data_IF_142382824717
#
_entry.id   IF_142382824717
#
_cell.length_a   1.000
_cell.length_b   1.000
_cell.length_c   1.000
_cell.angle_alpha   90.00
_cell.angle_beta   90.00
_cell.angle_gamma   90.00
#
_symmetry.space_group_name_H-M   'P 1'
#
loop_
_entity.id
_entity.type
_entity.pdbx_description
1 polymer ?
#
# COMPACT_ATOMS: atom_id res chain seq x y z
N UNK A 1 -20.23 2.19 -5.30
CA UNK A 1 -20.98 3.62 -4.34
C UNK A 1 -20.18 4.89 -4.54
N UNK A 2 -20.64 5.96 -5.08
CA UNK A 2 -19.66 7.44 -5.05
C UNK A 2 -20.76 8.09 -3.76
N UNK A 3 -19.35 7.79 -2.99
CA UNK A 3 -20.00 8.58 -1.36
C UNK A 3 -19.43 9.83 -1.73
N UNK A 4 -20.50 10.94 -1.06
CA UNK A 4 -20.27 11.98 -1.47
C UNK A 4 -18.77 12.99 -0.57
N UNK A 5 -18.10 13.47 -1.14
CA UNK A 5 -17.08 13.75 -0.65
C UNK A 5 -17.61 14.88 0.50
N UNK A 6 -16.51 14.76 2.11
CA UNK A 6 -16.81 15.85 2.83
C UNK A 6 -16.86 16.79 2.58
N UNK A 7 -17.47 17.97 3.14
CA UNK A 7 -16.65 19.66 3.26
C UNK A 7 -15.84 19.72 3.65
N UNK A 8 -14.97 20.84 3.18
CA UNK A 8 -13.70 21.02 3.51
C UNK A 8 -12.72 19.98 3.28
N UNK A 9 -12.80 18.39 3.08
CA UNK A 9 -11.81 17.80 2.77
C UNK A 9 -10.92 18.02 1.21
N UNK A 10 -9.65 17.48 1.53
CA UNK A 10 -8.52 17.77 0.56
C UNK A 10 -8.92 16.06 -0.47
N UNK A 11 -9.27 16.26 -1.77
CA UNK A 11 -8.98 15.07 -2.45
C UNK A 11 -7.72 14.53 -2.79
N UNK A 12 -7.13 13.68 -2.36
CA UNK A 12 -5.90 12.81 -2.95
C UNK A 12 -6.31 11.55 -3.99
N UNK A 13 -5.46 11.57 -4.80
CA UNK A 13 -5.91 10.53 -6.22
C UNK A 13 -4.30 9.79 -6.24
N UNK A 14 -4.51 7.93 -6.38
CA UNK A 14 -3.31 7.81 -6.85
C UNK A 14 -3.57 6.41 -7.80
N UNK A 15 -3.27 5.73 -8.49
CA UNK A 15 -3.52 4.59 -9.70
C UNK A 15 -3.19 3.48 -8.39
N UNK A 16 -4.12 2.55 -8.15
CA UNK A 16 -3.41 1.26 -7.36
C UNK A 16 -3.29 0.34 -8.41
N UNK A 17 -1.96 -0.07 -8.47
CA UNK A 17 -1.56 -1.63 -9.18
C UNK A 17 -2.23 -2.57 -8.61
N UNK A 18 -2.64 -2.59 -7.33
CA UNK A 18 -3.18 -3.99 -6.64
C UNK A 18 -4.96 -4.42 -7.67
N UNK A 19 -5.13 -3.30 -7.29
CA UNK A 19 -6.97 -3.34 -8.18
C UNK A 19 -6.72 -2.66 -9.56
N UNK A 20 -5.58 -2.11 -9.98
CA UNK A 20 -6.32 -2.08 -11.19
C UNK A 20 -6.77 -0.70 -11.66
N UNK A 21 -7.21 0.23 -10.84
CA UNK A 21 -8.13 1.41 -10.82
C UNK A 21 -7.72 2.19 -9.53
N UNK A 22 -8.15 3.95 -10.16
CA UNK A 22 -7.58 5.11 -8.80
C UNK A 22 -8.39 5.14 -8.01
N UNK A 23 -8.04 5.31 -7.24
CA UNK A 23 -8.29 5.18 -5.83
C UNK A 23 -8.48 6.31 -5.29
N UNK A 24 -9.36 6.88 -4.09
CA UNK A 24 -9.49 8.03 -3.75
C UNK A 24 -9.44 8.20 -2.42
N UNK A 25 -8.99 9.10 -1.34
CA UNK A 25 -8.41 9.42 -0.18
C UNK A 25 -9.22 11.15 0.11
N UNK A 26 -9.88 11.48 1.08
CA UNK A 26 -10.08 12.64 1.66
C UNK A 26 -9.59 13.46 2.36
N UNK A 27 -8.37 12.68 3.25
CA UNK A 27 -7.21 13.00 3.83
C UNK A 27 -6.02 12.68 4.17
N UNK A 28 -4.92 12.84 4.62
CA UNK A 28 -3.65 12.00 4.56
C UNK A 28 -3.48 11.47 4.88
N UNK A 29 -4.62 10.85 6.17
CA UNK A 29 -4.16 9.92 7.34
C UNK A 29 -4.78 8.46 6.60
N UNK A 30 -5.84 8.57 5.66
CA UNK A 30 -6.56 7.72 4.47
C UNK A 30 -5.63 7.34 3.79
N UNK A 31 -5.16 8.60 3.36
CA UNK A 31 -3.88 8.53 1.76
C UNK A 31 -2.84 7.17 2.23
N UNK A 32 -2.53 7.90 3.47
CA UNK A 32 -1.45 6.64 4.26
C UNK A 32 -1.80 5.31 4.05
N UNK A 33 -3.01 5.10 4.90
CA UNK A 33 -3.77 4.03 4.97
C UNK A 33 -3.39 3.16 3.77
N UNK A 34 -4.20 3.77 2.45
CA UNK A 34 -4.15 2.95 1.44
C UNK A 34 -2.66 2.46 0.98
N UNK A 35 -1.37 3.49 1.25
CA UNK A 35 -0.53 2.69 1.15
C UNK A 35 0.19 2.03 1.76
N UNK A 36 -0.37 1.65 2.81
CA UNK A 36 -0.17 0.14 3.57
C UNK A 36 -1.14 -0.54 3.40
N UNK A 37 -2.24 -0.35 2.86
CA UNK A 37 -2.88 -1.70 2.21
C UNK A 37 -2.93 -2.56 1.11
N UNK A 38 -2.15 -1.36 -0.12
CA UNK A 38 -1.35 -1.51 -1.46
C UNK A 38 -0.19 -2.31 -1.38
N UNK A 39 0.44 -2.10 -0.40
CA UNK A 39 1.94 -2.87 -0.19
C UNK A 39 1.86 -4.04 0.87
N UNK A 40 1.03 -4.48 1.34
CA UNK A 40 0.67 -5.40 2.58
C UNK A 40 0.03 -6.40 1.10
N UNK A 41 1.47 -7.31 0.77
CA UNK A 41 1.01 -8.98 0.25
C UNK A 41 -0.47 -9.99 0.91
N UNK A 42 -0.42 -9.60 2.42
CA UNK A 42 -1.47 -10.31 2.89
C UNK A 42 -2.92 -9.53 2.36
N UNK A 43 -3.12 -8.59 1.96
CA UNK A 43 -4.34 -8.34 1.87
C UNK A 43 -4.77 -8.26 0.16
N UNK A 44 -5.45 -9.02 0.07
CA UNK A 44 -5.85 -9.49 -1.56
C UNK A 44 -7.00 -8.37 -2.05
N UNK A 45 -7.10 -7.46 -1.51
CA UNK A 45 -8.40 -6.58 -1.94
C UNK A 45 -8.82 -5.16 -1.01
N UNK A 46 -9.56 -4.43 -1.00
CA UNK A 46 -9.67 -3.26 -0.80
C UNK A 46 -10.88 -2.38 -1.35
N UNK A 47 -11.53 -1.52 -0.20
CA UNK A 47 -12.92 -0.73 -1.44
C UNK A 47 -12.66 1.06 -0.41
N UNK A 48 -12.26 1.59 -0.70
CA UNK A 48 -12.44 2.90 -0.19
C UNK A 48 -13.74 3.67 0.36
N UNK A 49 -14.00 4.10 1.38
CA UNK A 49 -15.65 4.70 1.62
C UNK A 49 -16.45 4.04 1.28
N UNK A 50 -16.49 2.27 1.70
CA UNK A 50 -17.56 1.34 1.60
C UNK A 50 -19.07 2.14 1.87
N UNK A 51 -18.93 2.50 3.41
CA UNK A 51 -20.55 2.71 3.87
C UNK A 51 -19.92 4.03 5.02
N UNK A 52 -21.07 4.23 5.96
CA UNK A 52 -21.03 5.04 7.45
C UNK A 52 -21.68 4.00 8.18
N UNK A 53 -20.78 3.96 9.75
CA UNK A 53 -20.89 3.63 10.54
C UNK A 53 -22.23 4.31 11.50
N UNK A 54 -23.64 3.04 11.16
CA UNK A 54 -24.45 4.08 12.07
C UNK A 54 -26.07 3.59 11.16
N UNK A 55 -27.03 4.14 11.46
CA UNK A 55 -28.26 3.26 10.87
C UNK A 55 -28.93 5.06 10.04
N UNK A 56 -27.77 5.77 10.35
CA UNK A 56 -28.41 7.09 9.69
C UNK A 56 -27.21 7.61 8.43
N UNK A 57 -27.04 8.33 7.92
CA UNK A 57 -26.38 9.27 6.82
C UNK A 57 -25.53 10.01 7.55
N UNK A 58 -26.11 10.07 8.72
CA UNK A 58 -24.86 11.22 9.50
C UNK A 58 -23.73 10.27 10.15
N UNK A 59 -24.01 8.84 10.38
CA UNK A 59 -22.75 7.87 10.93
C UNK A 59 -21.44 8.48 10.00
N UNK A 60 -20.04 7.68 11.18
CA UNK A 60 -19.19 7.97 10.42
C UNK A 60 -18.68 7.44 9.41
N UNK A 61 -18.11 8.06 8.37
CA UNK A 61 -17.21 7.38 7.35
C UNK A 61 -16.13 6.22 7.60
N UNK A 62 -17.03 5.01 7.17
CA UNK A 62 -15.73 4.26 7.17
C UNK A 62 -14.78 4.27 6.01
N UNK A 63 -13.37 4.38 6.30
CA UNK A 63 -12.39 4.90 5.66
C UNK A 63 -11.98 3.54 4.63
N UNK A 64 -12.38 1.87 4.83
CA UNK A 64 -11.62 1.17 4.10
C UNK A 64 -12.65 -0.20 4.18
N UNK A 65 -13.11 -0.50 3.45
CA UNK A 65 -13.39 -2.26 3.02
C UNK A 65 -12.40 -3.04 2.91
N UNK A 66 -11.45 -4.14 3.86
CA UNK A 66 -10.20 -4.87 3.38
C UNK A 66 -10.61 -6.10 3.46
N UNK A 67 -9.97 -7.39 3.01
CA UNK A 67 -10.16 -8.67 2.57
C UNK A 67 -8.48 -8.89 2.54
N UNK A 68 -8.21 -9.69 4.03
CA UNK A 68 -6.58 -10.36 4.68
C UNK A 68 -7.10 -11.25 4.64
N UNK A 69 -6.16 -12.66 3.91
CA UNK A 69 -6.46 -13.92 4.60
C UNK A 69 -6.94 -14.50 4.28
N UNK A 70 -8.67 -14.36 3.47
CA UNK A 70 -10.11 -14.46 3.23
C UNK A 70 -11.09 -14.06 4.46
N UNK A 71 -10.21 -13.27 5.72
CA UNK A 71 -11.28 -12.43 6.38
C UNK A 71 -11.28 -10.97 5.57
N UNK A 72 -12.33 -10.67 6.67
CA UNK A 72 -12.57 -8.99 5.90
C UNK A 72 -12.86 -8.58 7.02
N UNK A 73 -12.59 -7.20 6.85
CA UNK A 73 -12.80 -5.86 8.20
C UNK A 73 -13.20 -4.75 7.53
N UNK A 74 -13.40 -3.82 8.42
CA UNK A 74 -13.72 -2.29 8.08
C UNK A 74 -12.96 -1.75 8.81
N UNK A 75 -12.18 -0.46 8.35
CA UNK A 75 -11.13 0.27 9.30
C UNK A 75 -11.52 1.92 9.25
N UNK A 76 -11.32 2.35 10.27
CA UNK A 76 -11.35 3.49 10.70
C UNK A 76 -9.93 4.31 10.81
N UNK A 77 -9.62 4.77 9.98
CA UNK A 77 -8.60 5.56 10.82
C UNK A 77 -8.88 7.04 11.56
N UNK A 78 -7.76 6.92 12.40
CA UNK A 78 -7.60 7.92 14.20
C UNK A 78 -7.25 9.49 12.96
N UNK A 79 -8.42 10.30 13.63
CA UNK A 79 -8.25 11.70 13.22
C UNK A 79 -7.95 12.24 14.43
N UNK A 80 -7.12 13.58 14.62
CA UNK A 80 -6.79 13.86 15.74
C UNK A 80 -8.31 14.48 16.91
N UNK A 81 -9.53 14.54 16.18
CA UNK A 81 -10.48 15.10 16.47
C UNK A 81 -11.32 13.71 17.54
N UNK A 82 -11.60 13.88 18.57
CA UNK A 82 -12.68 13.13 19.45
C UNK A 82 -12.90 12.04 18.87
N UNK A 83 -13.29 11.10 19.60
CA UNK A 83 -13.69 9.61 19.21
C UNK A 83 -14.84 9.93 19.24
N UNK A 84 -16.20 9.40 18.97
CA UNK A 84 -17.70 8.88 19.30
C UNK A 84 -17.12 7.22 19.27
N UNK A 85 -18.16 6.75 20.28
CA UNK A 85 -17.97 5.44 20.71
C UNK A 85 -18.01 4.34 18.90
N UNK A 86 -17.54 3.41 18.38
CA UNK A 86 -17.11 3.19 17.16
C UNK A 86 -18.14 1.79 17.54
N UNK A 87 -18.73 1.41 17.11
CA UNK A 87 -19.86 -0.06 17.20
C UNK A 87 -18.10 -1.07 17.01
N UNK A 88 -18.82 -1.98 17.75
CA UNK A 88 -17.80 -3.29 17.32
C UNK A 88 -17.48 -3.70 15.93
N UNK A 89 -18.89 -3.83 15.03
CA UNK A 89 -18.91 -4.28 13.88
C UNK A 89 -19.98 -3.31 12.79
N UNK A 90 -19.82 -3.32 11.49
CA UNK A 90 -20.94 -2.44 10.83
C UNK A 90 -21.08 -4.00 9.99
N UNK A 91 -22.49 -4.20 8.92
CA UNK A 91 -23.37 -4.76 8.60
C UNK A 91 -22.66 -6.68 8.92
N UNK A 92 -22.39 -6.95 10.03
CA UNK A 92 -21.46 -7.85 10.72
C UNK A 92 -20.24 -8.41 10.22
N UNK A 93 -19.24 -7.14 9.50
CA UNK A 93 -17.57 -6.92 9.28
C UNK A 93 -17.54 -6.40 10.51
N UNK A 94 -16.38 -7.18 11.05
CA UNK A 94 -15.75 -6.42 12.18
C UNK A 94 -14.89 -4.77 12.09
N UNK A 95 -14.85 -3.84 12.62
CA UNK A 95 -14.50 -2.29 12.72
C UNK A 95 -13.61 -2.17 13.41
N UNK A 96 -12.40 -2.05 13.08
CA UNK A 96 -10.75 -2.10 13.62
C UNK A 96 -10.43 -0.22 13.35
N UNK A 97 -10.42 0.22 14.53
CA UNK A 97 -9.78 1.75 14.40
C UNK A 97 -7.98 1.44 14.41
N UNK A 98 -7.67 2.43 13.53
CA UNK A 98 -6.32 2.28 13.06
C UNK A 98 -5.79 4.24 13.99
N UNK A 99 -5.28 3.55 15.07
CA UNK A 99 -4.24 4.26 15.68
C UNK A 99 -3.26 5.13 14.96
N UNK A 100 -3.78 6.57 15.22
CA UNK A 100 -2.77 7.47 14.75
C UNK A 100 -0.93 7.29 15.54
N UNK A 101 -0.92 6.41 16.56
CA UNK A 101 0.26 5.75 16.55
C UNK A 101 0.67 4.73 16.08
N UNK A 102 0.03 4.03 15.41
CA UNK A 102 0.33 2.73 14.32
C UNK A 102 0.28 2.98 12.80
N UNK A 103 -0.05 4.74 12.69
CA UNK A 103 0.45 5.22 11.35
C UNK A 103 2.05 6.36 11.28
N UNK A 104 1.92 6.52 12.83
CA UNK A 104 2.69 7.85 12.88
C UNK A 104 4.49 6.21 12.72
N UNK A 105 4.09 5.42 13.34
CA UNK A 105 5.14 4.05 13.49
C UNK A 105 5.10 3.68 11.83
N UNK A 106 4.83 3.42 11.00
CA UNK A 106 4.56 3.42 9.63
C UNK A 106 5.06 4.54 8.39
N UNK A 107 5.65 5.38 9.26
CA UNK A 107 5.60 6.72 8.40
C UNK A 107 7.21 6.52 7.19
N UNK A 108 7.97 5.73 8.03
CA UNK A 108 9.37 5.55 6.90
C UNK A 108 8.97 4.56 5.76
N UNK A 109 8.26 3.37 6.05
CA UNK A 109 7.35 2.23 5.23
C UNK A 109 6.61 3.49 4.34
N UNK A 110 5.81 3.64 4.67
CA UNK A 110 4.71 5.22 4.08
C UNK A 110 5.51 6.14 2.47
N UNK A 111 6.25 6.33 3.20
CA UNK A 111 7.34 7.77 2.54
C UNK A 111 8.42 6.88 1.45
N UNK A 112 8.67 5.54 1.72
CA UNK A 112 9.56 4.88 0.87
C UNK A 112 8.73 4.45 -0.62
N UNK A 113 7.81 3.77 0.12
CA UNK A 113 6.30 3.84 -0.92
C UNK A 113 5.60 4.52 -1.97
N UNK A 114 5.43 5.48 -1.61
CA UNK A 114 5.07 6.93 -2.32
C UNK A 114 5.68 7.42 -3.28
N UNK A 115 7.62 6.97 -2.91
CA UNK A 115 8.70 6.77 -3.93
C UNK A 115 8.20 5.78 -5.09
N UNK A 116 7.77 4.91 -4.57
CA UNK A 116 7.94 3.46 -5.44
C UNK A 116 7.03 3.04 -6.25
N UNK A 117 5.85 3.48 -6.09
CA UNK A 117 4.25 3.35 -6.39
C UNK A 117 4.33 3.76 -7.76
N UNK A 118 4.66 4.93 -8.09
CA UNK A 118 4.99 5.69 -9.04
C UNK A 118 5.78 5.21 -10.54
N UNK A 119 6.75 4.21 -9.94
CA UNK A 119 7.70 3.75 -10.81
C UNK A 119 6.99 2.39 -11.22
N UNK A 120 6.31 1.78 -10.44
CA UNK A 120 5.62 0.58 -10.08
C UNK A 120 4.55 0.88 -11.54
N UNK A 121 3.97 2.17 -11.26
CA UNK A 121 3.13 2.32 -12.26
C UNK A 121 3.18 2.88 -13.85
N UNK A 122 4.32 3.28 -13.37
CA UNK A 122 4.83 4.13 -14.57
C UNK A 122 5.59 2.23 -15.77
N UNK A 123 6.25 1.28 -15.35
CA UNK A 123 6.62 0.21 -15.86
C UNK A 123 5.89 -0.83 -16.05
N UNK A 124 4.76 -1.19 -15.18
CA UNK A 124 3.98 -2.25 -15.26
C UNK A 124 3.84 -2.76 -16.58
N UNK A 125 3.69 -2.25 -17.43
CA UNK A 125 3.12 -2.49 -19.24
C UNK A 125 4.25 -2.68 -19.88
N UNK A 126 5.50 -2.89 -19.19
CA UNK A 126 6.24 -3.14 -19.83
C UNK A 126 7.95 -3.58 -20.03
N UNK A 127 7.03 -4.30 -18.35
CA UNK A 127 7.95 -5.45 -17.51
C UNK A 127 7.74 -6.99 -18.56
N UNK A 128 8.62 -7.05 -19.04
CA UNK A 128 8.64 -8.74 -19.72
C UNK A 128 8.89 -9.86 -18.43
N UNK A 129 8.35 -10.57 -18.40
CA UNK A 129 8.19 -12.15 -17.79
C UNK A 129 9.78 -12.58 -17.79
N UNK A 130 10.26 -12.44 -18.58
CA UNK A 130 11.52 -13.06 -18.91
C UNK A 130 12.85 -12.58 -17.20
N UNK A 131 12.11 -10.89 -17.52
CA UNK A 131 13.17 -10.13 -16.45
C UNK A 131 12.91 -10.04 -14.84
N UNK A 132 11.19 -10.48 -14.69
CA UNK A 132 10.91 -11.16 -13.61
C UNK A 132 11.58 -12.47 -13.34
N UNK A 133 11.65 -12.96 -13.58
CA UNK A 133 12.71 -14.43 -13.80
C UNK A 133 13.78 -14.76 -12.71
N UNK A 134 14.63 -13.21 -14.24
CA UNK A 134 15.95 -13.05 -14.06
C UNK A 134 16.20 -12.17 -12.48
N UNK A 135 15.52 -11.83 -12.49
CA UNK A 135 15.57 -10.75 -11.00
C UNK A 135 15.20 -11.64 -9.83
N UNK A 136 14.62 -13.09 -9.55
CA UNK A 136 13.88 -13.50 -8.68
C UNK A 136 15.45 -14.85 -8.76
N UNK A 137 15.64 -15.16 -9.84
CA UNK A 137 17.09 -15.97 -9.64
C UNK A 137 18.49 -15.19 -9.57
N UNK A 138 18.30 -14.01 -9.48
CA UNK A 138 19.81 -13.13 -9.02
C UNK A 138 19.80 -13.13 -7.65
N UNK A 139 18.49 -13.14 -6.87
CA UNK A 139 18.26 -12.44 -5.72
C UNK A 139 17.52 -13.22 -4.79
N UNK A 140 18.83 -14.50 -4.69
CA UNK A 140 19.18 -15.56 -4.18
C UNK A 140 19.22 -15.41 -2.50
N UNK A 141 20.03 -14.29 -2.10
CA UNK A 141 20.47 -13.99 -1.18
C UNK A 141 20.35 -12.28 -1.22
N UNK A 142 20.66 -11.54 -0.16
CA UNK A 142 20.58 -10.25 0.42
C UNK A 142 21.38 -9.41 -0.26
N UNK A 143 20.64 -8.56 -1.42
CA UNK A 143 21.82 -7.94 -2.84
C UNK A 143 21.20 -6.46 -2.04
N UNK A 144 22.28 -5.22 -2.82
CA UNK A 144 21.97 -4.25 -2.74
C UNK A 144 21.52 -3.82 -4.13
N UNK A 145 20.09 -3.09 -4.15
CA UNK A 145 19.20 -2.30 -5.52
C UNK A 145 20.09 -2.19 -6.51
N UNK A 146 21.24 -1.25 -5.79
CA UNK A 146 22.51 -0.95 -7.01
C UNK A 146 23.15 -2.50 -7.61
N UNK A 147 23.20 -2.81 -7.05
CA UNK A 147 24.12 -4.03 -7.65
C UNK A 147 22.83 -5.14 -8.71
N UNK A 148 21.98 -5.49 -8.09
CA UNK A 148 20.72 -5.74 -8.90
C UNK A 148 20.37 -5.44 -10.61
N UNK A 149 20.53 -3.67 -10.30
CA UNK A 149 20.17 -2.94 -11.32
C UNK A 149 21.73 -2.83 -12.10
N UNK A 150 23.04 -3.39 -11.88
CA UNK A 150 24.07 -3.43 -12.80
C UNK A 150 24.39 -4.80 -13.21
N UNK A 151 24.12 -5.43 -12.43
CA UNK A 151 23.92 -7.18 -13.35
C UNK A 151 22.93 -7.28 -14.24
N UNK A 152 21.95 -6.34 -14.19
CA UNK A 152 20.98 -6.64 -15.30
C UNK A 152 20.87 -5.39 -16.23
N UNK A 153 22.21 -4.62 -16.74
CA UNK A 153 22.14 -3.15 -17.20
C UNK A 153 21.92 -3.52 -18.63
N UNK A 154 22.02 -4.78 -19.23
CA UNK A 154 21.34 -4.95 -20.56
C UNK A 154 19.62 -4.45 -21.19
N UNK A 155 19.08 -4.75 -19.49
CA UNK A 155 17.48 -4.00 -19.51
C UNK A 155 17.80 -2.50 -19.07
N UNK A 156 16.33 -1.51 -19.39
CA UNK A 156 15.96 -0.42 -18.90
C UNK A 156 16.24 -0.46 -17.45
N UNK A 157 16.94 0.22 -17.00
CA UNK A 157 17.25 0.58 -15.36
C UNK A 157 16.05 1.14 -14.91
N UNK A 158 14.98 1.56 -15.03
CA UNK A 158 14.08 2.03 -14.55
C UNK A 158 12.64 0.75 -14.28
N UNK A 159 12.94 -0.10 -15.47
CA UNK A 159 12.26 -1.15 -16.05
C UNK A 159 12.48 -2.31 -14.97
N UNK A 160 13.95 -2.39 -14.38
CA UNK A 160 14.32 -3.32 -13.62
C UNK A 160 14.22 -2.54 -12.19
N UNK A 161 13.94 -1.43 -12.08
CA UNK A 161 13.89 -1.33 -10.15
C UNK A 161 12.21 -1.17 -10.29
N UNK A 162 11.66 -0.90 -11.26
CA UNK A 162 9.96 -1.05 -11.25
C UNK A 162 9.68 -2.83 -11.03
N UNK A 163 10.12 -4.05 -12.31
CA UNK A 163 9.82 -4.92 -11.48
C UNK A 163 10.91 -5.69 -10.33
N UNK A 164 11.67 -4.65 -9.62
CA UNK A 164 12.14 -4.92 -8.43
C UNK A 164 10.79 -4.45 -7.13
N UNK A 165 10.38 -3.84 -7.41
CA UNK A 165 9.66 -2.88 -6.49
C UNK A 165 8.22 -3.45 -6.15
N UNK A 166 7.76 -4.01 -7.35
CA UNK A 166 6.51 -5.18 -8.01
C UNK A 166 6.58 -6.47 -7.47
N UNK A 167 7.70 -6.58 -7.09
CA UNK A 167 8.14 -8.36 -6.84
C UNK A 167 8.31 -7.80 -5.33
N UNK A 168 8.47 -7.10 -4.62
CA UNK A 168 8.60 -6.02 -3.00
C UNK A 168 7.16 -5.88 -2.28
N UNK A 169 6.53 -5.30 -3.01
CA UNK A 169 4.80 -5.08 -3.66
C UNK A 169 3.82 -6.12 -3.57
N UNK A 170 4.23 -7.40 -4.44
CA UNK A 170 3.76 -8.86 -3.85
C UNK A 170 3.81 -9.87 -3.15
N UNK A 171 5.25 -9.01 -2.79
CA UNK A 171 5.87 -10.28 -1.48
C UNK A 171 6.49 -11.34 -1.70
N UNK A 172 7.25 -11.23 -3.33
CA UNK A 172 7.74 -12.57 -3.63
C UNK A 172 9.45 -11.65 -3.58
N UNK A 173 9.41 -10.71 -3.22
CA UNK A 173 10.97 -10.29 -2.33
C UNK A 173 10.64 -9.43 -0.82
N UNK A 174 11.51 -9.06 -0.37
CA UNK A 174 11.64 -9.01 0.64
C UNK A 174 12.77 -7.43 0.88
N UNK A 175 12.43 -5.95 1.57
CA UNK A 175 13.39 -5.90 2.35
C UNK A 175 13.15 -4.68 3.70
N UNK A 176 13.68 -5.41 4.79
CA UNK A 176 13.36 -5.50 6.18
C UNK A 176 13.65 -3.37 5.95
N UNK A 177 14.68 -3.36 5.84
CA UNK A 177 15.55 -2.79 6.44
C UNK A 177 14.48 -0.95 5.62
N UNK A 178 13.38 -0.78 4.56
CA UNK A 178 12.64 -0.07 4.29
C UNK A 178 11.34 0.26 5.26
N UNK A 179 11.70 -0.45 6.26
CA UNK A 179 10.49 0.11 7.84
C UNK A 179 11.22 0.88 8.36
N UNK A 180 12.30 1.27 8.28
CA UNK A 180 13.19 2.16 9.42
C UNK A 180 14.22 2.92 8.50
N UNK A 181 15.13 2.86 7.55
CA UNK A 181 15.59 3.49 6.69
C UNK A 181 14.88 3.75 5.51
N UNK A 182 15.47 5.14 4.92
CA UNK A 182 14.75 5.37 3.22
C UNK A 182 15.36 4.51 2.69
N UNK A 183 14.94 4.63 1.64
CA UNK A 183 14.79 3.99 0.11
C UNK A 183 16.49 4.45 -0.21
N UNK A 184 17.37 3.32 -0.77
CA UNK A 184 18.53 3.95 -1.41
C UNK A 184 19.01 3.08 -2.24
N UNK A 185 20.23 3.15 -3.65
CA UNK A 185 21.12 2.38 -4.00
C UNK A 185 20.93 1.09 -3.00
N UNK A 186 21.48 1.96 -2.12
CA UNK A 186 22.22 0.35 -0.81
C UNK A 186 21.24 -0.74 -0.18
N UNK A 187 19.56 -0.03 -0.47
CA UNK A 187 18.91 -1.06 -0.24
C UNK A 187 18.73 -2.74 -0.30
N UNK A 188 19.20 -3.15 0.64
CA UNK A 188 18.92 -4.68 0.31
C UNK A 188 17.49 -5.41 0.21
N UNK A 189 17.60 -5.71 -0.55
CA UNK A 189 16.47 -6.82 -1.55
C UNK A 189 17.10 -8.25 -1.24
N UNK A 190 15.94 -9.12 -0.60
CA UNK A 190 16.25 -10.41 -0.31
C UNK A 190 15.15 -11.30 -0.87
N UNK A 191 15.42 -12.98 -0.84
CA UNK A 191 14.48 -13.93 -0.79
C UNK A 191 13.08 -13.89 0.11
N UNK A 192 11.83 -13.63 0.05
CA UNK A 192 11.08 -14.43 0.83
C UNK A 192 11.30 -15.70 1.16
N UNK A 193 11.89 -15.96 2.68
CA UNK A 193 12.14 -16.94 3.37
C UNK A 193 10.68 -18.05 3.23
#
# INVERSE_FOLDING_TARGET
MNTPRPRGSRLLTAFSPKLGRTVRAFDHAAFEQWVRLETDPGVSSFCEHPCRAGANDDGRLIDFWVARHGQEEMLVVERRQGFAMLPQSVQDIPLRLVPAAEQAAAAVWVANWLRMIPVINATRNVQPKTLIKSVLSLVGRPLALSLVEHELSVCDPAVVRGTIFELLRTGQLMAPSLHTQALSLHTLVEPRS
#
